data_IF_483396850621
#
_entry.id   IF_483396850621
#
_cell.length_a   1.000
_cell.length_b   1.000
_cell.length_c   1.000
_cell.angle_alpha   90.00
_cell.angle_beta   90.00
_cell.angle_gamma   90.00
#
_symmetry.space_group_name_H-M   'P 1'
#
loop_
_entity.id
_entity.type
_entity.pdbx_description
1 polymer ?
#
# COMPACT_ATOMS: atom_id res chain seq x y z
N UNK A 1 -10.04 9.76 0.90
CA UNK A 1 -9.43 11.26 1.46
C UNK A 1 -8.61 11.15 2.15
N UNK A 2 -7.41 11.82 1.66
CA UNK A 2 -6.11 11.60 2.10
C UNK A 2 -5.60 12.96 1.97
N UNK A 3 -4.87 13.13 3.47
CA UNK A 3 -4.36 14.13 3.63
C UNK A 3 -3.09 14.04 4.36
N UNK A 4 -2.10 14.96 3.51
CA UNK A 4 -0.46 14.69 3.92
C UNK A 4 -0.22 15.82 4.67
N UNK A 5 -0.02 16.37 5.75
CA UNK A 5 0.39 17.09 6.65
C UNK A 5 1.72 17.54 7.24
N UNK A 6 2.04 18.60 7.50
CA UNK A 6 3.59 19.32 7.60
C UNK A 6 3.13 20.52 8.70
N UNK A 7 4.19 19.79 9.49
CA UNK A 7 4.53 21.17 10.67
C UNK A 7 5.04 22.25 9.86
N UNK A 8 5.43 23.58 10.25
CA UNK A 8 5.75 24.88 9.71
C UNK A 8 7.70 24.43 9.97
N UNK A 9 8.29 24.25 9.00
CA UNK A 9 9.37 23.69 8.21
C UNK A 9 9.06 23.93 6.95
N UNK A 10 10.45 25.02 6.57
CA UNK A 10 9.99 25.83 4.92
C UNK A 10 10.66 24.69 4.37
N UNK A 11 11.83 23.46 4.11
CA UNK A 11 11.76 22.99 3.78
C UNK A 11 10.79 21.50 3.03
N UNK A 12 10.29 20.95 4.26
CA UNK A 12 8.55 19.83 4.29
C UNK A 12 7.76 20.52 3.76
N UNK A 13 8.12 22.44 3.57
CA UNK A 13 6.29 23.12 2.88
C UNK A 13 7.12 22.20 1.60
N UNK A 14 8.14 22.59 1.09
CA UNK A 14 8.29 22.78 -0.56
C UNK A 14 8.45 21.73 -0.81
N UNK A 15 9.11 20.63 -0.53
CA UNK A 15 8.75 19.09 -0.67
C UNK A 15 7.22 19.08 -0.71
N UNK A 16 6.41 19.04 -0.27
CA UNK A 16 5.16 18.45 -0.44
C UNK A 16 4.72 19.77 -1.54
N UNK A 17 4.50 20.64 -1.68
CA UNK A 17 4.50 21.38 -2.91
C UNK A 17 4.58 20.77 -4.36
N UNK A 18 6.17 20.21 -4.26
CA UNK A 18 6.53 19.70 -4.99
C UNK A 18 5.55 18.32 -5.43
N UNK A 19 5.84 17.73 -4.61
CA UNK A 19 5.01 16.30 -4.74
C UNK A 19 3.18 16.63 -5.12
N UNK A 20 2.72 17.64 -4.67
CA UNK A 20 1.61 18.06 -4.81
C UNK A 20 0.98 18.32 -6.37
N UNK A 21 2.21 19.48 -6.98
CA UNK A 21 2.19 19.33 -8.03
C UNK A 21 2.50 18.64 -9.08
N UNK A 22 3.19 17.56 -8.82
CA UNK A 22 3.52 16.56 -9.43
C UNK A 22 2.47 15.55 -9.87
N UNK A 23 1.35 15.29 -8.74
CA UNK A 23 0.52 14.80 -8.28
C UNK A 23 -0.63 15.31 -9.40
N UNK A 24 -0.90 16.62 -9.20
CA UNK A 24 -2.08 17.35 -10.22
C UNK A 24 -1.57 16.88 -11.74
N UNK A 25 -0.50 17.05 -11.80
CA UNK A 25 -0.01 17.06 -12.71
C UNK A 25 -0.10 15.70 -13.84
N UNK A 26 -0.16 14.53 -12.98
CA UNK A 26 -0.64 13.25 -13.45
C UNK A 26 -2.18 13.13 -13.61
N UNK A 27 -2.66 14.77 -13.17
CA UNK A 27 -4.55 14.34 -13.23
C UNK A 27 -5.30 13.89 -11.88
N UNK A 28 -4.38 14.36 -11.17
CA UNK A 28 -5.45 13.60 -9.22
C UNK A 28 -5.66 14.81 -9.00
N UNK A 29 -6.91 14.61 -8.43
CA UNK A 29 -7.90 16.16 -7.78
C UNK A 29 -6.91 16.82 -6.07
N UNK A 30 -5.93 16.74 -6.68
CA UNK A 30 -5.17 17.52 -5.24
C UNK A 30 -4.68 18.95 -5.14
N UNK A 31 -4.62 19.34 -4.25
CA UNK A 31 -4.35 20.59 -3.94
C UNK A 31 -3.85 21.32 -2.88
N UNK A 32 -2.75 21.75 -2.52
CA UNK A 32 -2.55 22.36 -1.62
C UNK A 32 -3.08 23.25 -0.85
N UNK A 33 -3.27 23.11 0.82
CA UNK A 33 -4.41 23.72 1.53
C UNK A 33 -4.06 24.60 2.59
N UNK A 34 -4.07 25.37 3.51
CA UNK A 34 -3.92 25.80 4.71
C UNK A 34 -3.50 25.01 5.33
N UNK A 35 -3.41 25.15 6.70
CA UNK A 35 -3.56 24.68 8.12
C UNK A 35 -5.13 25.01 8.47
N UNK A 36 -5.30 25.92 8.64
CA UNK A 36 -6.96 26.55 9.18
C UNK A 36 -7.72 25.71 8.20
N UNK A 37 -7.77 26.18 6.90
CA UNK A 37 -8.34 24.83 6.10
C UNK A 37 -8.53 22.98 6.16
N UNK A 38 -7.18 23.18 6.61
CA UNK A 38 -7.23 21.34 7.12
C UNK A 38 -8.06 21.31 8.42
N UNK A 39 -7.84 22.27 9.48
CA UNK A 39 -8.49 21.80 10.47
C UNK A 39 -10.18 21.98 10.45
N UNK A 40 -10.61 22.76 9.29
CA UNK A 40 -11.73 23.03 9.34
C UNK A 40 -12.77 21.86 8.31
N UNK A 41 -11.96 20.57 7.88
CA UNK A 41 -11.85 19.55 7.02
C UNK A 41 -11.47 18.54 8.02
N UNK A 42 -10.91 18.34 9.29
CA UNK A 42 -10.52 17.70 10.10
C UNK A 42 -10.26 18.15 11.54
N UNK A 43 -11.00 18.57 12.29
CA UNK A 43 -11.09 19.66 13.30
C UNK A 43 -9.58 18.84 14.94
N UNK A 44 -9.56 17.64 14.72
CA UNK A 44 -8.87 17.22 15.50
C UNK A 44 -7.13 17.26 15.40
N UNK A 45 -6.84 18.05 14.03
CA UNK A 45 -5.47 18.58 13.76
C UNK A 45 -5.15 19.49 14.92
N UNK A 46 -3.76 19.24 15.12
CA UNK A 46 -3.01 20.33 16.07
C UNK A 46 -2.85 21.43 14.89
N UNK A 47 -3.02 22.66 16.17
CA UNK A 47 -2.88 24.09 15.57
C UNK A 47 -1.60 23.95 14.73
N UNK A 48 -0.68 23.37 15.23
CA UNK A 48 0.84 23.06 14.28
C UNK A 48 0.99 22.93 13.18
N UNK A 49 -0.38 22.19 12.71
CA UNK A 49 -0.31 21.99 11.25
C UNK A 49 -0.18 23.19 10.32
N UNK A 50 0.41 23.57 9.33
CA UNK A 50 0.59 25.09 8.91
C UNK A 50 0.01 24.69 7.10
N UNK A 51 0.10 23.18 6.75
CA UNK A 51 -0.35 23.24 5.63
C UNK A 51 -0.72 21.73 5.03
N UNK A 52 -1.20 21.25 4.15
CA UNK A 52 -1.58 20.09 3.95
C UNK A 52 -1.32 19.64 2.47
N UNK A 53 -1.11 19.05 2.08
CA UNK A 53 -1.62 18.39 0.65
C UNK A 53 -3.24 17.67 0.68
N UNK A 54 -4.03 18.21 0.02
CA UNK A 54 -5.29 17.58 0.25
C UNK A 54 -5.88 16.57 -1.04
N UNK A 55 -6.30 15.15 -0.99
CA UNK A 55 -7.28 14.85 -2.37
C UNK A 55 -8.35 14.27 -1.36
N UNK A 56 -9.57 15.18 -2.24
CA UNK A 56 -10.65 14.67 -1.82
C UNK A 56 -11.27 13.60 -2.25
N UNK A 57 -10.36 13.01 -3.90
CA UNK A 57 -10.95 11.67 -4.30
C UNK A 57 -10.40 10.35 -4.23
N UNK A 58 -9.46 10.53 -2.84
CA UNK A 58 -8.66 9.32 -2.84
C UNK A 58 -9.29 8.39 -1.45
N UNK A 59 -8.83 7.76 -0.94
CA UNK A 59 -9.35 6.84 0.05
C UNK A 59 -8.78 5.24 0.70
N UNK A 60 -9.48 4.84 1.52
CA UNK A 60 -8.51 3.21 1.73
C UNK A 60 -9.25 2.36 1.69
N UNK A 61 -9.46 1.21 1.52
CA UNK A 61 -9.76 -0.06 1.61
C UNK A 61 -9.31 -1.02 2.32
N UNK A 62 -10.23 -1.83 3.04
CA UNK A 62 -10.06 -2.95 3.41
C UNK A 62 -9.41 -4.30 2.65
N UNK A 63 -7.64 -4.15 2.94
CA UNK A 63 -7.67 -5.18 1.80
C UNK A 63 -7.76 -6.49 1.85
N UNK A 64 -8.36 -7.60 2.97
CA UNK A 64 -8.71 -8.61 2.77
C UNK A 64 -10.05 -8.48 2.08
N UNK A 65 -11.03 -7.50 2.40
CA UNK A 65 -12.08 -7.38 1.38
C UNK A 65 -12.11 -7.38 -0.55
N UNK A 66 -10.91 -6.70 -0.49
CA UNK A 66 -10.39 -6.44 -1.84
C UNK A 66 -9.91 -7.75 -2.27
N UNK A 67 -8.95 -8.09 -1.49
CA UNK A 67 -8.36 -9.38 -2.25
C UNK A 67 -9.36 -10.47 -2.18
N UNK A 68 -10.30 -10.53 -1.62
CA UNK A 68 -11.81 -11.82 -1.63
C UNK A 68 -12.68 -11.54 -2.81
N UNK A 69 -12.39 -9.56 -2.92
CA UNK A 69 -13.63 -9.22 -4.13
C UNK A 69 -12.69 -9.88 -5.44
N UNK A 70 -11.25 -9.37 -5.46
CA UNK A 70 -10.71 -10.22 -6.87
C UNK A 70 -10.70 -12.04 -7.01
N UNK A 71 -10.51 -12.26 -5.62
CA UNK A 71 -10.56 -13.46 -5.63
C UNK A 71 -12.29 -14.09 -6.59
N UNK A 72 -13.44 -14.05 -5.97
CA UNK A 72 -14.27 -14.07 -6.40
C UNK A 72 -14.96 -13.75 -7.97
N UNK A 73 -14.28 -12.87 -8.43
CA UNK A 73 -14.69 -12.12 -9.44
C UNK A 73 -13.40 -13.23 -10.69
N UNK A 74 -12.14 -13.38 -10.04
CA UNK A 74 -11.31 -14.45 -10.93
C UNK A 74 -12.31 -15.96 -11.54
N UNK A 75 -12.23 -16.70 -10.50
CA UNK A 75 -13.32 -17.65 -10.37
C UNK A 75 -14.58 -17.60 -10.75
N UNK A 76 -15.53 -16.17 -11.26
CA UNK A 76 -16.78 -16.41 -12.16
C UNK A 76 -16.08 -16.34 -13.40
N UNK A 77 -14.74 -15.70 -13.56
CA UNK A 77 -14.29 -15.50 -15.16
C UNK A 77 -13.49 -17.19 -15.78
N UNK A 78 -13.49 -18.21 -14.64
CA UNK A 78 -13.27 -18.92 -15.14
C UNK A 78 -11.23 -19.86 -14.65
N UNK A 79 -10.98 -18.63 -13.67
CA UNK A 79 -9.58 -18.50 -13.18
C UNK A 79 -9.75 -20.07 -12.19
N UNK A 80 -8.98 -20.90 -12.53
CA UNK A 80 -8.31 -22.38 -11.29
C UNK A 80 -7.66 -21.34 -10.47
N UNK A 81 -8.15 -21.32 -9.39
CA UNK A 81 -6.89 -20.64 -8.00
C UNK A 81 -6.97 -21.76 -7.32
N UNK A 82 -6.21 -21.99 -6.77
CA UNK A 82 -5.39 -23.25 -6.25
C UNK A 82 -4.76 -22.65 -4.77
N UNK A 83 -4.88 -22.88 -3.54
CA UNK A 83 -4.62 -22.12 -2.13
C UNK A 83 -3.88 -23.52 -1.71
N UNK A 84 -3.37 -22.91 -0.28
CA UNK A 84 -2.32 -24.14 0.22
C UNK A 84 -1.16 -24.54 -0.56
N UNK A 85 -0.89 -24.34 -1.43
CA UNK A 85 0.35 -24.57 -2.60
C UNK A 85 1.18 -23.44 -2.46
N UNK A 86 2.51 -23.82 -1.73
CA UNK A 86 3.30 -23.36 -1.70
C UNK A 86 4.61 -22.89 -3.40
N UNK A 87 4.66 -22.14 -3.91
CA UNK A 87 5.69 -22.71 -5.01
C UNK A 87 7.31 -22.13 -4.26
N UNK A 88 7.77 -23.27 -4.69
CA UNK A 88 9.19 -23.64 -4.47
C UNK A 88 10.16 -23.63 -5.61
N UNK A 89 10.09 -23.49 -6.68
CA UNK A 89 10.98 -23.52 -7.61
C UNK A 89 10.49 -23.48 -9.26
N UNK A 90 10.69 -22.52 -9.69
CA UNK A 90 10.50 -22.76 -11.49
C UNK A 90 11.50 -23.26 -12.28
N UNK A 91 11.00 -23.98 -13.59
CA UNK A 91 11.93 -24.81 -14.44
C UNK A 91 11.61 -24.05 -16.04
N UNK A 92 12.57 -24.11 -16.36
CA UNK A 92 12.76 -23.71 -17.80
C UNK A 92 12.56 -25.04 -18.68
N UNK A 93 11.71 -25.04 -20.06
CA UNK A 93 12.16 -26.17 -20.74
C UNK A 93 11.93 -25.57 -22.16
N UNK A 94 13.30 -26.54 -22.69
CA UNK A 94 13.68 -25.24 -24.06
C UNK A 94 13.99 -24.18 -23.77
N UNK A 95 14.64 -23.97 -22.88
CA UNK A 95 15.05 -21.88 -22.94
C UNK A 95 13.97 -21.47 -22.06
N UNK A 96 13.20 -21.51 -22.02
CA UNK A 96 11.77 -20.46 -21.89
C UNK A 96 11.26 -21.13 -19.80
N UNK A 97 10.75 -20.40 -19.61
CA UNK A 97 10.29 -20.85 -17.86
C UNK A 97 9.16 -21.23 -18.22
N UNK A 98 8.80 -22.01 -18.18
CA UNK A 98 7.04 -22.79 -18.39
C UNK A 98 6.25 -23.81 -17.39
N UNK A 99 7.19 -24.26 -16.47
CA UNK A 99 6.76 -24.84 -14.90
C UNK A 99 7.01 -24.21 -14.03
N UNK A 100 5.88 -24.25 -12.96
CA UNK A 100 5.73 -23.62 -11.69
C UNK A 100 6.35 -25.10 -10.65
N UNK A 101 6.45 -25.14 -9.91
CA UNK A 101 6.49 -26.42 -9.05
C UNK A 101 6.10 -25.87 -7.02
N UNK A 102 5.30 -26.68 -6.44
CA UNK A 102 4.80 -26.56 -5.11
C UNK A 102 5.71 -27.49 -4.27
N UNK A 103 5.69 -26.99 -3.18
CA UNK A 103 6.28 -28.06 -1.88
C UNK A 103 5.80 -29.03 -1.64
N UNK A 104 4.46 -29.16 -1.81
CA UNK A 104 3.79 -30.64 -2.27
C UNK A 104 4.54 -31.42 -3.46
N UNK A 105 5.28 -31.01 -4.24
CA UNK A 105 5.28 -31.79 -5.69
C UNK A 105 4.73 -31.73 -6.76
N UNK A 106 3.38 -30.77 -6.42
CA UNK A 106 2.56 -30.63 -7.59
C UNK A 106 3.68 -29.90 -8.93
N UNK A 107 3.35 -29.69 -10.03
CA UNK A 107 4.02 -29.40 -11.52
C UNK A 107 2.65 -28.89 -11.47
N UNK A 108 2.67 -27.02 -12.32
CA UNK A 108 1.72 -26.38 -13.50
C UNK A 108 2.30 -26.03 -14.14
N UNK A 109 2.56 -25.90 -15.51
CA UNK A 109 2.86 -25.97 -16.80
C UNK A 109 1.55 -24.60 -17.76
N UNK A 110 2.31 -23.68 -18.07
CA UNK A 110 1.62 -22.62 -18.56
C UNK A 110 2.99 -21.63 -19.48
N UNK A 111 2.09 -20.97 -20.62
CA UNK A 111 3.19 -20.40 -21.96
C UNK A 111 3.44 -18.90 -21.35
N UNK A 112 3.18 -18.63 -20.47
CA UNK A 112 3.54 -17.52 -19.78
C UNK A 112 3.11 -17.62 -17.83
N UNK A 113 4.34 -17.40 -17.31
CA UNK A 113 4.53 -17.81 -16.06
C UNK A 113 4.52 -15.90 -15.50
N UNK A 114 3.56 -15.47 -14.91
CA UNK A 114 3.72 -14.25 -14.21
C UNK A 114 4.00 -14.54 -12.28
N UNK A 115 5.07 -13.69 -12.40
CA UNK A 115 5.70 -14.14 -10.98
C UNK A 115 5.41 -12.77 -10.03
N UNK A 116 4.19 -12.80 -8.51
CA UNK A 116 3.81 -12.10 -8.02
C UNK A 116 3.50 -12.27 -6.79
N UNK A 117 4.36 -12.94 -6.34
CA UNK A 117 4.72 -13.86 -4.56
C UNK A 117 5.62 -12.34 -3.84
N UNK A 118 5.76 -11.03 -4.06
CA UNK A 118 5.73 -10.38 -2.82
C UNK A 118 7.65 -10.51 -2.96
N UNK A 119 7.94 -10.42 -1.89
CA UNK A 119 9.41 -10.52 -1.40
C UNK A 119 9.96 -11.96 -1.69
N UNK A 120 9.31 -12.98 -1.60
CA UNK A 120 10.05 -14.50 -1.95
C UNK A 120 10.01 -14.44 -3.23
N UNK A 121 9.76 -13.90 -4.59
CA UNK A 121 9.87 -13.68 -5.65
C UNK A 121 11.28 -13.68 -5.92
N UNK A 122 12.28 -12.96 -5.42
CA UNK A 122 13.60 -13.12 -5.47
C UNK A 122 13.95 -14.48 -5.18
N UNK A 123 13.38 -15.35 -4.39
CA UNK A 123 13.67 -16.78 -4.18
C UNK A 123 13.38 -17.56 -5.30
N UNK A 124 11.98 -17.38 -6.27
CA UNK A 124 11.38 -18.19 -6.81
C UNK A 124 12.31 -17.84 -7.96
N UNK A 125 12.67 -16.56 -8.83
CA UNK A 125 13.56 -16.15 -9.73
C UNK A 125 14.81 -16.65 -9.73
N UNK A 126 15.28 -17.22 -8.97
CA UNK A 126 16.98 -17.27 -8.95
C UNK A 126 17.12 -18.67 -8.89
N UNK A 127 15.58 -19.51 -8.73
CA UNK A 127 15.81 -21.21 -9.19
C UNK A 127 16.43 -20.91 -10.69
N UNK A 128 16.02 -20.09 -11.58
CA UNK A 128 16.13 -20.28 -13.12
C UNK A 128 16.91 -18.94 -13.49
N UNK A 129 18.04 -18.61 -12.33
CA UNK A 129 19.24 -17.98 -12.67
C UNK A 129 18.68 -16.10 -12.85
N UNK A 130 17.33 -15.89 -12.08
CA UNK A 130 16.88 -14.29 -12.53
C UNK A 130 17.21 -13.43 -11.05
N UNK A 131 18.01 -13.08 -11.46
CA UNK A 131 18.01 -11.86 -9.88
C UNK A 131 17.38 -10.51 -9.76
N UNK A 132 16.23 -10.42 -8.65
CA UNK A 132 15.75 -9.80 -8.50
C UNK A 132 15.81 -8.82 -7.26
N UNK A 133 16.15 -7.56 -7.65
CA UNK A 133 17.28 -6.73 -6.51
C UNK A 133 15.95 -6.15 -5.71
N UNK A 134 16.01 -7.03 -4.57
CA UNK A 134 14.85 -6.75 -3.95
C UNK A 134 15.18 -7.43 -2.40
N UNK A 135 14.60 -5.91 -1.15
CA UNK A 135 14.69 -6.76 0.13
C UNK A 135 13.50 -6.88 0.70
N UNK A 136 13.25 -7.51 1.96
CA UNK A 136 12.39 -7.61 2.66
C UNK A 136 12.46 -6.83 3.45
N UNK A 137 11.07 -5.97 4.19
CA UNK A 137 11.36 -4.70 5.18
C UNK A 137 9.92 -5.36 5.87
N UNK A 138 10.08 -5.03 7.51
CA UNK A 138 9.59 -5.11 8.52
C UNK A 138 8.67 -4.05 8.49
N UNK A 139 7.55 -4.06 8.13
CA UNK A 139 6.29 -2.98 8.33
C UNK A 139 5.66 -3.25 9.70
N UNK A 140 5.98 -2.49 10.56
CA UNK A 140 4.67 -2.49 11.87
C UNK A 140 3.34 -1.34 12.09
N UNK A 141 2.29 -1.96 12.56
CA UNK A 141 1.70 -1.19 12.46
C UNK A 141 0.34 -1.35 13.51
N UNK A 142 0.43 -0.62 14.45
CA UNK A 142 -0.34 -0.63 15.65
C UNK A 142 -2.18 -0.08 15.35
N UNK A 143 -3.10 -1.07 16.26
CA UNK A 143 -4.12 -0.83 15.70
C UNK A 143 -5.11 -0.96 17.07
N UNK A 144 -6.13 0.31 17.43
CA UNK A 144 -6.25 0.70 18.61
C UNK A 144 -7.58 0.03 19.04
N UNK A 145 -8.14 0.12 20.34
CA UNK A 145 -9.58 -0.48 20.41
C UNK A 145 -10.70 0.27 19.43
N UNK A 146 -12.00 0.29 19.10
CA UNK A 146 -12.62 0.82 18.77
C UNK A 146 -13.38 2.07 19.28
N UNK A 147 -13.40 3.31 19.13
CA UNK A 147 -14.14 3.88 19.54
C UNK A 147 -15.06 4.86 18.49
N UNK A 148 -15.91 5.84 18.80
CA UNK A 148 -16.42 6.72 18.19
C UNK A 148 -15.75 7.20 16.79
N UNK A 149 -16.75 7.13 15.49
CA UNK A 149 -15.83 8.22 14.30
C UNK A 149 -15.88 9.24 14.91
N UNK A 150 -14.44 9.70 14.23
CA UNK A 150 -14.13 10.73 14.51
C UNK A 150 -13.88 11.93 13.27
N UNK A 151 -13.36 11.18 12.47
CA UNK A 151 -12.64 11.49 10.93
C UNK A 151 -12.79 10.48 10.06
N UNK A 152 -12.64 10.93 8.58
CA UNK A 152 -12.37 9.98 7.69
C UNK A 152 -11.35 10.04 6.58
N UNK A 153 -10.39 10.70 7.35
CA UNK A 153 -9.50 10.85 6.24
C UNK A 153 -8.26 10.14 6.95
N UNK A 154 -7.47 9.53 5.67
CA UNK A 154 -6.09 9.39 5.92
C UNK A 154 -5.25 10.11 6.00
N UNK A 155 -4.50 10.27 7.37
CA UNK A 155 -3.64 10.89 7.46
C UNK A 155 -2.23 10.69 7.43
N UNK A 156 -1.54 11.42 6.83
CA UNK A 156 0.06 11.17 6.46
C UNK A 156 0.78 12.84 7.02
N UNK A 157 1.98 12.15 7.41
CA UNK A 157 3.23 13.73 7.90
C UNK A 157 4.09 13.60 6.72
N UNK A 158 4.27 14.39 6.02
CA UNK A 158 5.49 14.82 5.53
C UNK A 158 7.49 15.25 6.09
N UNK A 159 7.22 14.84 7.42
CA UNK A 159 8.29 15.86 8.33
C UNK A 159 8.33 14.45 9.25
N UNK A 160 7.60 13.03 9.21
CA UNK A 160 7.71 12.10 10.24
C UNK A 160 7.24 10.98 9.32
N UNK A 161 8.15 10.11 9.74
CA UNK A 161 7.45 8.65 9.41
C UNK A 161 6.83 8.23 9.89
N UNK A 162 4.90 8.48 9.83
CA UNK A 162 3.57 8.54 10.02
C UNK A 162 2.85 8.50 8.68
N UNK A 163 1.74 7.40 9.18
CA UNK A 163 0.52 7.88 8.68
C UNK A 163 -0.57 6.84 9.46
N UNK A 164 -1.71 7.53 9.59
CA UNK A 164 -2.99 6.92 10.53
C UNK A 164 -4.34 7.02 9.74
N UNK A 165 -5.49 6.48 9.78
CA UNK A 165 -6.95 6.32 9.72
C UNK A 165 -7.54 5.90 10.80
N UNK A 166 -8.86 6.56 10.77
CA UNK A 166 -9.82 5.22 11.36
C UNK A 166 -10.51 4.63 10.56
N UNK A 167 -10.63 3.35 10.93
CA UNK A 167 -11.88 2.67 10.28
C UNK A 167 -13.09 2.80 10.52
N UNK A 168 -13.75 2.19 9.32
CA UNK A 168 -15.60 1.97 9.13
C UNK A 168 -15.93 1.25 10.90
N UNK A 169 -14.80 0.80 11.45
CA UNK A 169 -15.12 -0.15 13.12
C UNK A 169 -14.84 0.63 14.11
N UNK A 170 -14.31 1.85 13.64
CA UNK A 170 -13.65 2.73 14.71
C UNK A 170 -12.38 2.57 15.50
N UNK A 171 -11.85 1.63 14.90
CA UNK A 171 -10.45 1.36 15.44
C UNK A 171 -9.36 2.04 14.29
N UNK A 172 -8.69 3.12 14.95
CA UNK A 172 -7.38 3.46 14.71
C UNK A 172 -6.30 2.91 14.30
N UNK A 173 -6.10 2.44 12.88
CA UNK A 173 -4.36 2.03 12.41
C UNK A 173 -3.44 3.05 11.93
N UNK A 174 -2.07 2.95 12.84
CA UNK A 174 -0.94 3.46 12.89
C UNK A 174 0.10 2.88 12.60
N UNK A 175 0.88 3.44 10.98
CA UNK A 175 2.10 2.88 10.84
C UNK A 175 3.83 4.23 10.54
N UNK A 176 4.30 3.04 10.09
CA UNK A 176 5.43 4.19 9.51
C UNK A 176 6.16 3.09 9.18
N UNK A 177 7.25 3.47 8.23
CA UNK A 177 8.32 2.68 7.70
C UNK A 177 9.65 2.37 8.49
N UNK A 178 10.11 3.52 9.21
CA UNK A 178 10.70 2.65 10.59
C UNK A 178 10.21 2.19 11.96
N UNK A 179 9.31 1.41 11.63
CA UNK A 179 8.38 1.13 13.03
C UNK A 179 8.42 1.85 13.90
N UNK A 180 7.80 1.58 15.16
CA UNK A 180 7.96 2.00 16.16
C UNK A 180 9.06 1.49 17.39
N UNK A 181 9.93 2.18 17.88
CA UNK A 181 11.10 2.33 18.14
C UNK A 181 10.77 2.63 19.62
#
# INVERSE_FOLDING_TARGET
LNMLITKYVRENKEILEELTNRAAACGLDVRMISGEEARRINPYLSEEVSCASWCPTDGHANPLMATMGYYKMARRLGVHVITGEKVVKLRKIKGAVRQVVTASGNVYEGDTIILAAGYESRFIASTVGIDVPMQPVLLETLVTEAVAPMFWQMLGTADADFYGHQTDHGSFVFGGASGFE
#
